data_IF_607194663963
#
_entry.id   IF_607194663963
#
_cell.length_a   1.000
_cell.length_b   1.000
_cell.length_c   1.000
_cell.angle_alpha   90.00
_cell.angle_beta   90.00
_cell.angle_gamma   90.00
#
_symmetry.space_group_name_H-M   'P 1'
#
loop_
_entity.id
_entity.type
_entity.pdbx_description
1 polymer ?
#
# COMPACT_ATOMS: atom_id res chain seq x y z
N UNK A 1 -11.62 -28.23 1.59
CA UNK A 1 -11.44 -26.84 1.37
C UNK A 1 -11.25 -26.34 0.00
N UNK A 2 -12.14 -26.28 -1.03
CA UNK A 2 -12.24 -26.18 -2.23
C UNK A 2 -11.10 -24.84 -2.74
N UNK A 3 -10.75 -24.03 -1.85
CA UNK A 3 -10.09 -23.32 -2.26
C UNK A 3 -8.71 -23.13 -1.25
N UNK A 4 -7.84 -22.60 -1.55
CA UNK A 4 -6.45 -22.73 -0.54
C UNK A 4 -6.04 -20.84 -0.93
N UNK A 5 -5.98 -20.32 0.35
CA UNK A 5 -5.34 -18.72 0.74
C UNK A 5 -4.37 -18.69 -0.03
N UNK A 6 -3.59 -17.99 -1.06
CA UNK A 6 -2.64 -17.64 -2.11
C UNK A 6 -1.94 -16.94 -1.53
N UNK A 7 -2.69 -15.52 -0.39
CA UNK A 7 -1.80 -14.54 0.23
C UNK A 7 -3.08 -13.84 0.69
N UNK A 8 -2.29 -13.18 1.98
CA UNK A 8 -3.14 -12.40 2.83
C UNK A 8 -2.73 -10.38 2.48
N UNK A 9 -3.68 -9.44 1.98
CA UNK A 9 -2.83 -8.57 2.42
C UNK A 9 -3.95 -7.44 2.74
N UNK A 10 -2.96 -6.34 3.00
CA UNK A 10 -4.22 -5.05 3.88
C UNK A 10 -3.76 -3.80 3.15
N UNK A 11 -4.72 -2.89 2.28
CA UNK A 11 -4.58 -2.02 1.61
C UNK A 11 -5.80 -1.02 1.86
N UNK A 12 -5.54 0.15 0.87
CA UNK A 12 -6.42 1.32 1.13
C UNK A 12 -6.68 2.37 2.76
N UNK A 13 -5.61 1.95 3.25
CA UNK A 13 -5.47 2.66 4.74
C UNK A 13 -4.14 3.04 4.53
N UNK A 14 -4.25 4.10 5.03
CA UNK A 14 -2.57 5.44 5.42
C UNK A 14 -1.38 4.25 5.80
N UNK A 15 0.19 4.88 4.79
CA UNK A 15 0.61 4.17 5.21
C UNK A 15 1.02 3.37 6.79
N UNK A 16 1.03 4.75 7.46
CA UNK A 16 1.25 4.62 9.20
C UNK A 16 0.40 3.51 9.56
N UNK A 17 -0.80 3.04 9.23
CA UNK A 17 -1.58 2.24 9.80
C UNK A 17 -1.48 0.40 8.85
N UNK A 18 -0.81 1.01 7.74
CA UNK A 18 -0.03 -0.47 7.13
C UNK A 18 0.89 -1.11 7.79
N UNK A 19 1.94 -0.02 8.33
CA UNK A 19 3.34 -0.21 8.92
C UNK A 19 2.54 -1.00 10.02
N UNK A 20 1.51 -0.70 11.08
CA UNK A 20 1.64 -1.41 12.28
C UNK A 20 0.60 -2.76 11.82
N UNK A 21 -0.34 -2.62 10.79
CA UNK A 21 -0.98 -4.14 10.29
C UNK A 21 0.08 -4.98 9.58
N UNK A 22 1.34 -4.65 9.02
CA UNK A 22 2.27 -5.86 8.34
C UNK A 22 3.04 -6.70 9.27
N UNK A 23 3.05 -6.69 10.77
CA UNK A 23 3.50 -7.53 11.47
C UNK A 23 2.60 -8.51 12.04
N UNK A 24 1.40 -8.09 12.28
CA UNK A 24 0.24 -9.02 12.87
C UNK A 24 -0.40 -10.16 11.40
N UNK A 25 0.39 -9.65 10.38
CA UNK A 25 -0.39 -10.41 9.10
C UNK A 25 0.83 -11.97 9.21
N UNK A 26 2.09 -11.91 9.98
CA UNK A 26 3.07 -12.81 9.83
C UNK A 26 2.71 -14.32 10.55
N UNK A 27 3.64 -15.24 10.05
CA UNK A 27 3.48 -16.47 10.52
C UNK A 27 2.26 -16.97 9.69
N UNK A 28 1.57 -16.69 8.68
CA UNK A 28 0.30 -17.27 8.98
C UNK A 28 0.59 -18.60 7.54
N UNK A 29 1.94 -18.55 7.08
CA UNK A 29 2.57 -19.48 5.88
C UNK A 29 2.06 -19.61 4.85
N UNK A 30 1.29 -18.07 4.00
CA UNK A 30 1.65 -18.00 3.11
C UNK A 30 1.88 -15.94 2.91
N UNK A 31 2.46 -15.71 1.82
CA UNK A 31 3.02 -14.56 1.39
C UNK A 31 2.01 -13.25 1.95
N UNK A 32 2.83 -12.47 1.83
CA UNK A 32 1.98 -10.90 2.64
C UNK A 32 2.27 -10.46 2.04
N UNK A 33 1.64 -8.66 2.06
CA UNK A 33 1.52 -7.76 0.99
C UNK A 33 0.75 -6.49 2.06
N UNK A 34 1.01 -5.11 1.09
CA UNK A 34 0.31 -4.03 1.31
C UNK A 34 0.55 -2.86 -0.17
N UNK A 35 -0.79 -2.30 0.18
CA UNK A 35 -0.71 -1.25 -0.88
C UNK A 35 -1.58 -0.07 0.04
N UNK A 36 -0.71 0.86 0.30
CA UNK A 36 -1.93 1.85 0.93
C UNK A 36 -2.06 2.57 -0.21
N UNK A 37 -3.14 4.08 0.91
CA UNK A 37 -3.42 4.97 -0.12
C UNK A 37 -2.41 6.43 0.47
N UNK A 38 -2.94 7.31 -0.25
CA UNK A 38 -2.49 8.67 -0.48
C UNK A 38 -3.46 9.89 -0.16
N UNK A 39 -4.41 9.52 0.46
CA UNK A 39 -5.00 11.22 0.81
C UNK A 39 -5.25 11.11 2.16
N UNK A 40 -5.92 12.05 2.38
CA UNK A 40 -6.17 12.63 3.99
C UNK A 40 -6.76 11.84 5.22
N UNK A 41 -8.03 11.55 4.35
CA UNK A 41 -9.20 11.49 5.38
C UNK A 41 -10.21 10.40 4.31
N UNK A 42 -11.29 9.90 4.12
CA UNK A 42 -12.69 9.90 3.15
C UNK A 42 -13.54 10.56 3.11
N UNK A 43 -13.67 11.66 2.48
CA UNK A 43 -14.57 12.73 2.66
C UNK A 43 -15.98 12.44 2.90
N UNK A 44 -16.93 13.14 3.98
CA UNK A 44 -18.18 12.62 4.18
C UNK A 44 -18.91 12.18 2.70
N UNK A 45 -18.49 13.20 1.50
CA UNK A 45 -19.85 12.71 0.39
C UNK A 45 -18.77 11.76 -0.71
N UNK A 46 -17.56 11.07 -0.05
CA UNK A 46 -17.49 9.86 -0.71
C UNK A 46 -18.39 8.67 -0.83
N UNK A 47 -19.34 9.16 0.53
CA UNK A 47 -20.13 7.31 0.67
C UNK A 47 -21.53 7.50 -0.16
N UNK A 48 -21.73 9.05 -0.84
CA UNK A 48 -22.40 8.99 -2.18
C UNK A 48 -22.28 7.95 -3.40
N UNK A 49 -23.18 7.92 -3.99
CA UNK A 49 -23.62 6.73 -5.19
C UNK A 49 -22.74 7.96 -6.43
N UNK A 50 -22.00 7.17 -6.68
CA UNK A 50 -20.79 8.09 -7.82
C UNK A 50 -19.49 9.07 -7.68
N UNK A 51 -19.27 8.66 -6.00
CA UNK A 51 -18.26 9.18 -5.58
C UNK A 51 -16.71 8.72 -6.44
N UNK A 52 -15.85 9.20 -6.95
CA UNK A 52 -14.56 8.77 -7.57
C UNK A 52 -13.53 9.19 -6.47
N UNK A 53 -12.53 8.66 -6.46
CA UNK A 53 -11.39 9.19 -5.77
C UNK A 53 -10.78 10.58 -5.44
N UNK A 54 -11.33 11.42 -6.93
CA UNK A 54 -11.04 12.46 -6.98
C UNK A 54 -11.68 13.98 -6.02
N UNK A 55 -12.60 13.12 -5.31
CA UNK A 55 -13.18 14.55 -3.65
C UNK A 55 -12.52 13.77 -2.87
N UNK A 56 -11.02 12.92 -2.69
CA UNK A 56 -10.27 12.97 -1.64
C UNK A 56 -9.32 13.61 -1.84
N UNK A 57 -9.22 14.20 -0.54
CA UNK A 57 -7.88 15.60 -0.45
C UNK A 57 -6.77 13.97 -0.70
N UNK A 58 -5.73 14.55 -2.00
CA UNK A 58 -4.32 13.55 -1.59
C UNK A 58 -3.65 14.16 -0.17
N UNK A 59 -2.57 13.78 0.19
CA UNK A 59 -1.69 14.22 1.11
C UNK A 59 -0.54 14.55 0.11
N UNK A 60 -0.46 15.82 0.74
CA UNK A 60 0.77 16.98 0.57
C UNK A 60 2.15 16.48 0.28
N UNK A 61 2.10 15.73 1.62
CA UNK A 61 3.71 14.93 2.22
C UNK A 61 3.97 13.80 1.31
N UNK A 62 3.19 13.05 0.86
CA UNK A 62 3.33 11.68 0.58
C UNK A 62 3.76 11.55 -1.43
N UNK A 63 4.90 12.22 -1.28
CA UNK A 63 6.04 12.20 -2.83
C UNK A 63 6.34 10.78 -3.12
N UNK A 64 6.43 10.36 -4.37
CA UNK A 64 6.90 8.83 -4.31
C UNK A 64 8.37 8.28 -3.74
N UNK A 65 9.15 9.02 -3.12
CA UNK A 65 10.14 8.95 -2.13
C UNK A 65 9.51 8.47 -0.90
N UNK A 66 8.69 9.16 -0.30
CA UNK A 66 8.26 8.79 0.73
C UNK A 66 7.65 7.99 0.81
N UNK A 67 6.54 7.63 -0.05
CA UNK A 67 5.88 6.24 -0.46
C UNK A 67 6.58 5.23 -0.43
N UNK A 68 7.88 5.15 -0.92
CA UNK A 68 8.89 4.13 -1.35
C UNK A 68 9.43 4.06 0.09
N UNK A 69 9.48 4.96 1.12
CA UNK A 69 10.65 4.73 2.67
C UNK A 69 9.22 3.63 3.28
N UNK A 70 8.03 4.32 3.00
CA UNK A 70 7.44 3.00 3.87
C UNK A 70 7.14 1.80 3.42
N UNK A 71 7.19 1.84 1.95
CA UNK A 71 7.04 0.27 1.18
C UNK A 71 8.53 -0.52 2.03
N UNK A 72 9.62 0.10 1.56
CA UNK A 72 10.78 -0.23 2.11
C UNK A 72 10.71 -0.90 3.77
N UNK A 73 9.98 -0.10 4.72
CA UNK A 73 9.58 -0.81 6.03
C UNK A 73 8.87 -1.95 5.97
N UNK A 74 7.88 -2.08 5.02
CA UNK A 74 7.07 -3.51 4.83
C UNK A 74 7.62 -4.62 4.70
N UNK A 75 8.61 -4.35 3.27
CA UNK A 75 9.27 -5.08 3.00
C UNK A 75 10.23 -6.21 4.11
N UNK A 76 10.76 -4.83 4.97
CA UNK A 76 11.95 -5.27 5.97
C UNK A 76 11.00 -5.91 7.13
N UNK A 77 9.89 -6.00 7.07
CA UNK A 77 8.92 -6.70 7.88
C UNK A 77 7.99 -8.11 7.60
N UNK A 78 8.42 -7.98 6.53
CA UNK A 78 7.75 -9.76 5.53
C UNK A 78 7.60 -9.06 4.09
N UNK A 79 6.61 -8.07 3.63
CA UNK A 79 6.22 -8.34 3.07
C UNK A 79 6.61 -8.57 1.86
N UNK A 80 6.00 -9.22 0.90
CA UNK A 80 6.80 -9.74 -0.64
C UNK A 80 5.41 -9.19 -1.65
N UNK A 81 4.72 -8.77 -1.16
CA UNK A 81 3.46 -8.16 -2.49
C UNK A 81 3.57 -6.84 -2.53
N UNK A 82 4.12 -5.74 -3.13
CA UNK A 82 3.58 -4.53 -2.71
C UNK A 82 3.12 -3.21 -3.90
N UNK A 83 2.51 -2.49 -3.35
CA UNK A 83 2.01 -1.55 -4.74
C UNK A 83 1.27 -0.31 -4.36
N UNK A 84 0.42 0.01 -4.87
CA UNK A 84 -0.27 1.69 -4.70
C UNK A 84 -2.11 1.36 -4.35
N UNK A 85 -2.36 1.77 -3.87
CA UNK A 85 -4.07 2.48 -3.60
C UNK A 85 -4.66 3.79 -4.18
N UNK A 86 -5.82 3.96 -4.07
CA UNK A 86 -5.78 5.43 -4.19
C UNK A 86 -5.09 6.35 -3.71
N UNK A 87 -4.69 7.22 -4.98
CA UNK A 87 -3.97 8.71 -4.70
C UNK A 87 -2.12 8.28 -4.37
N UNK A 88 -2.22 6.55 -5.28
CA UNK A 88 -0.78 6.28 -5.48
C UNK A 88 -0.61 5.76 -6.64
N UNK A 89 0.23 6.66 -7.53
CA UNK A 89 -0.10 6.85 -8.70
C UNK A 89 1.36 6.17 -9.73
N UNK A 90 1.44 6.33 -10.98
CA UNK A 90 2.48 5.42 -11.99
C UNK A 90 3.98 6.17 -11.34
N UNK A 91 4.24 7.72 -10.75
CA UNK A 91 5.76 7.96 -10.96
C UNK A 91 5.65 7.33 -8.95
N UNK A 92 4.66 6.73 -8.13
CA UNK A 92 4.88 6.12 -7.13
C UNK A 92 5.39 4.81 -7.09
N UNK A 93 4.44 3.91 -8.32
CA UNK A 93 5.41 2.81 -8.56
C UNK A 93 6.39 2.72 -9.25
N UNK A 94 6.88 3.78 -10.33
CA UNK A 94 8.02 3.75 -11.09
C UNK A 94 8.57 4.13 -9.82
N UNK A 95 9.26 4.69 -8.77
CA UNK A 95 10.17 4.77 -7.69
C UNK A 95 10.44 3.35 -6.98
N UNK A 96 8.90 3.04 -7.00
CA UNK A 96 9.10 1.18 -5.97
C UNK A 96 10.25 0.36 -6.56
N UNK A 97 9.69 0.39 -8.33
CA UNK A 97 10.18 -0.70 -9.19
C UNK A 97 11.90 -0.41 -9.09
N UNK A 98 12.07 1.14 -9.10
CA UNK A 98 13.69 1.27 -9.31
C UNK A 98 13.85 0.66 -8.02
N UNK A 99 13.70 1.55 -7.04
CA UNK A 99 14.29 0.73 -5.43
C UNK A 99 14.29 -0.81 -5.57
N UNK A 100 13.10 -1.56 -5.62
CA UNK A 100 13.42 -2.76 -6.26
C UNK A 100 14.39 -3.71 -6.81
N UNK A 101 14.52 -3.39 -7.74
CA UNK A 101 15.49 -3.62 -8.79
C UNK A 101 17.16 -2.90 -8.49
N UNK A 102 17.27 -1.82 -7.85
CA UNK A 102 18.54 -1.67 -7.40
C UNK A 102 18.68 -2.51 -6.04
N UNK A 103 17.72 -3.20 -5.32
CA UNK A 103 17.86 -4.41 -4.16
C UNK A 103 18.12 -5.99 -4.99
N UNK A 104 17.88 -5.86 -6.17
CA UNK A 104 17.65 -7.06 -6.95
C UNK A 104 16.59 -8.47 -5.88
N UNK A 105 15.39 -7.65 -5.51
CA UNK A 105 14.05 -7.75 -5.48
C UNK A 105 13.06 -7.83 -6.19
N UNK A 106 13.28 -7.71 -7.62
CA UNK A 106 12.48 -7.53 -8.99
C UNK A 106 13.93 -7.56 -10.01
#
# INVERSE_FOLDING_TARGET
TEFKLAALLVNCSAPEAVDQAIPLLANRGVPIGAYANGFVEIAKDFLQQGATVEILEKRSNLEPKTYADFVDGWIKQGATIVGGCCEVGPAHVAELAKRLRQRRLL
#
